data_IF_146754548894
#
_entry.id   IF_146754548894
#
_cell.length_a   1.000
_cell.length_b   1.000
_cell.length_c   1.000
_cell.angle_alpha   90.00
_cell.angle_beta   90.00
_cell.angle_gamma   90.00
#
_symmetry.space_group_name_H-M   'P 1'
#
loop_
_entity.id
_entity.type
_entity.pdbx_description
1 polymer ?
#
# COMPACT_ATOMS: atom_id res chain seq x y z
N UNK A 1 -9.24 -24.52 18.37
CA UNK A 1 -10.05 -23.31 18.77
C UNK A 1 -9.66 -22.33 17.76
N UNK A 2 -10.17 -22.69 16.37
CA UNK A 2 -9.52 -21.80 15.02
C UNK A 2 -10.67 -20.08 15.17
N UNK A 3 -9.75 -19.25 16.07
CA UNK A 3 -10.62 -18.03 15.68
C UNK A 3 -10.73 -17.73 14.01
N UNK A 4 -11.65 -17.84 13.34
CA UNK A 4 -11.79 -17.09 12.13
C UNK A 4 -11.42 -15.63 11.93
N UNK A 5 -10.33 -15.47 11.28
CA UNK A 5 -10.12 -14.06 10.79
C UNK A 5 -11.32 -12.99 10.50
N UNK A 6 -12.43 -13.47 10.72
CA UNK A 6 -13.52 -12.94 9.73
C UNK A 6 -13.88 -12.08 10.59
N UNK A 7 -13.69 -11.63 11.63
CA UNK A 7 -14.62 -10.87 13.25
C UNK A 7 -13.87 -10.18 13.70
N UNK A 8 -12.48 -10.29 14.39
CA UNK A 8 -11.60 -10.06 15.38
C UNK A 8 -10.89 -8.52 15.11
N UNK A 9 -11.27 -7.80 15.85
CA UNK A 9 -9.83 -6.58 15.97
C UNK A 9 -8.80 -7.03 16.26
N UNK A 10 -7.81 -6.08 15.37
CA UNK A 10 -6.76 -6.22 15.71
C UNK A 10 -5.26 -5.28 15.25
N UNK A 11 -4.44 -4.98 15.56
CA UNK A 11 -3.77 -4.00 15.57
C UNK A 11 -2.31 -4.79 14.93
N UNK A 12 -1.48 -3.91 14.06
CA UNK A 12 -0.24 -4.25 13.43
C UNK A 12 0.77 -2.84 13.42
N UNK A 13 1.65 -2.90 14.09
CA UNK A 13 2.81 -1.71 13.75
C UNK A 13 4.16 -2.14 12.97
N UNK A 14 3.82 -1.23 11.71
CA UNK A 14 4.75 -1.30 10.66
C UNK A 14 5.38 -0.59 10.30
N UNK A 15 6.77 -1.82 10.18
CA UNK A 15 7.65 -1.02 9.78
C UNK A 15 8.09 -0.15 8.45
N UNK A 16 7.76 1.44 8.83
CA UNK A 16 7.48 2.31 7.53
C UNK A 16 8.48 3.41 8.00
N UNK A 17 8.98 3.82 6.78
CA UNK A 17 10.18 4.66 6.83
C UNK A 17 9.61 6.12 6.63
N UNK A 18 9.95 6.99 7.17
CA UNK A 18 9.38 8.04 7.64
C UNK A 18 10.12 9.20 6.81
N UNK A 19 9.63 10.07 5.70
CA UNK A 19 10.84 11.54 5.46
C UNK A 19 9.63 12.83 5.81
N UNK A 20 10.60 13.49 6.22
CA UNK A 20 9.80 14.95 6.32
C UNK A 20 10.61 15.77 5.54
N UNK A 21 9.40 16.62 4.92
CA UNK A 21 10.37 17.44 3.18
C UNK A 21 9.57 19.18 3.84
N UNK A 22 10.68 19.69 3.84
CA UNK A 22 10.48 21.66 4.24
C UNK A 22 11.13 22.06 2.81
N UNK A 23 10.35 23.02 2.50
CA UNK A 23 10.81 24.16 1.76
C UNK A 23 9.04 24.79 0.65
N UNK A 24 9.55 25.67 -0.10
CA UNK A 24 8.45 26.05 -0.53
C UNK A 24 8.28 25.70 -1.68
N UNK A 25 9.07 24.81 -2.69
CA UNK A 25 8.74 24.33 -3.49
C UNK A 25 8.54 22.60 -3.73
N UNK A 26 8.49 22.28 -2.95
CA UNK A 26 8.35 20.57 -2.37
C UNK A 26 7.29 19.88 -2.86
N UNK A 27 6.22 20.73 -3.06
CA UNK A 27 4.84 19.87 -3.62
C UNK A 27 5.04 19.96 -5.30
N UNK A 28 5.97 20.99 -5.90
CA UNK A 28 6.26 20.87 -7.22
C UNK A 28 7.09 20.53 -7.91
N UNK A 29 8.44 19.84 -6.88
CA UNK A 29 8.99 19.25 -7.05
C UNK A 29 8.53 17.57 -7.03
N UNK A 30 7.90 17.30 -5.83
CA UNK A 30 7.34 16.31 -5.67
C UNK A 30 6.46 15.63 -7.14
N UNK A 31 5.63 16.65 -7.78
CA UNK A 31 4.75 15.85 -8.38
C UNK A 31 5.19 16.45 -9.85
N UNK A 32 6.33 16.73 -9.89
CA UNK A 32 7.39 16.00 -11.21
C UNK A 32 7.53 14.50 -10.69
N UNK A 33 7.86 14.22 -9.58
CA UNK A 33 8.92 12.52 -9.55
C UNK A 33 6.73 12.05 -9.14
N UNK A 34 6.21 11.89 -8.44
CA UNK A 34 5.17 10.60 -8.34
C UNK A 34 3.97 11.01 -9.68
N UNK A 35 3.33 9.77 -9.39
CA UNK A 35 2.39 9.67 -10.64
C UNK A 35 1.08 10.41 -10.43
N UNK A 36 0.62 10.59 -9.41
CA UNK A 36 -0.52 11.35 -8.96
C UNK A 36 -0.29 12.87 -8.59
N UNK A 37 -1.43 13.93 -9.49
CA UNK A 37 -1.23 14.91 -9.35
C UNK A 37 -1.52 15.60 -7.71
N UNK A 38 -0.42 16.24 -7.54
CA UNK A 38 -0.72 17.01 -6.51
C UNK A 38 -0.98 19.02 -6.21
N UNK A 39 -1.32 18.85 -7.46
CA UNK A 39 -2.27 20.23 -7.24
C UNK A 39 -3.08 20.56 -6.66
N UNK A 40 -3.19 21.84 -6.25
CA UNK A 40 -4.40 21.82 -4.81
C UNK A 40 -4.49 21.12 -3.84
N UNK A 41 -3.24 20.73 -3.47
CA UNK A 41 -3.21 19.70 -2.36
C UNK A 41 -3.17 20.69 -1.22
N UNK A 42 -3.91 20.37 -0.28
CA UNK A 42 -4.43 21.42 1.04
C UNK A 42 -3.52 20.58 2.53
N UNK A 43 -3.71 20.96 3.25
CA UNK A 43 -3.22 20.84 4.92
C UNK A 43 -4.24 19.69 5.41
N UNK A 44 -3.33 18.52 5.96
CA UNK A 44 -3.76 17.30 6.17
C UNK A 44 -4.99 16.10 5.48
N UNK A 45 -4.38 16.82 3.80
CA UNK A 45 -4.39 16.36 2.88
C UNK A 45 -3.97 14.64 2.94
N UNK A 46 -4.63 13.20 2.31
CA UNK A 46 -3.47 12.25 2.28
C UNK A 46 -4.23 11.87 1.25
N UNK A 47 -2.54 12.10 0.04
CA UNK A 47 -2.82 11.11 -1.32
C UNK A 47 -1.67 9.43 -1.06
N UNK A 48 -1.74 8.94 -1.52
CA UNK A 48 -1.29 7.80 -2.24
C UNK A 48 -0.65 8.03 -3.56
N UNK A 49 0.71 7.66 -3.30
CA UNK A 49 1.28 8.27 -5.12
C UNK A 49 2.53 7.28 -5.11
N UNK A 50 2.67 6.84 -6.41
CA UNK A 50 4.03 5.98 -6.85
C UNK A 50 5.17 6.61 -7.52
N UNK A 51 6.17 6.14 -6.89
CA UNK A 51 7.29 6.66 -7.75
C UNK A 51 7.68 5.76 -9.26
N UNK A 52 7.80 6.23 -10.17
CA UNK A 52 8.02 4.91 -11.31
C UNK A 52 9.44 5.68 -11.60
N UNK A 53 9.56 3.80 -12.73
CA UNK A 53 10.89 4.44 -13.72
C UNK A 53 10.64 4.95 -14.92
N UNK A 54 11.64 5.82 -15.77
CA UNK A 54 11.39 6.00 -17.16
C UNK A 54 10.55 5.15 -18.03
N UNK A 55 10.37 4.06 -17.72
CA UNK A 55 9.47 2.70 -18.39
C UNK A 55 8.20 2.49 -17.64
N UNK A 56 7.63 3.90 -16.60
CA UNK A 56 6.40 3.22 -15.86
C UNK A 56 6.15 2.34 -14.65
N UNK A 57 7.25 2.04 -14.76
CA UNK A 57 7.54 0.92 -13.64
C UNK A 57 7.26 1.02 -12.25
N UNK A 58 6.77 0.39 -10.87
CA UNK A 58 6.92 0.94 -9.75
C UNK A 58 8.07 0.73 -9.29
N UNK A 59 8.65 1.82 -8.59
CA UNK A 59 9.79 1.41 -7.67
C UNK A 59 9.74 1.76 -6.22
N UNK A 60 8.73 2.64 -5.67
CA UNK A 60 8.14 2.91 -4.44
C UNK A 60 6.52 3.65 -4.44
N UNK A 61 6.49 2.49 -3.25
CA UNK A 61 4.66 3.50 -3.25
C UNK A 61 4.94 4.54 -1.49
N UNK A 62 4.14 5.41 -2.02
CA UNK A 62 4.31 6.62 -0.30
C UNK A 62 2.63 7.47 -0.17
N UNK A 63 2.85 7.34 0.64
CA UNK A 63 1.40 8.48 1.51
C UNK A 63 2.19 9.32 1.84
N UNK A 64 2.01 10.89 0.57
CA UNK A 64 1.89 12.20 1.22
C UNK A 64 1.21 12.79 1.51
N UNK A 65 1.62 13.55 2.60
CA UNK A 65 0.63 14.41 4.09
C UNK A 65 1.19 15.88 4.35
N UNK A 66 0.21 16.56 3.51
CA UNK A 66 1.20 18.23 3.71
C UNK A 66 0.24 18.68 5.41
N UNK A 67 1.77 19.15 6.12
CA UNK A 67 0.92 19.16 7.29
C UNK A 67 1.67 20.89 7.51
N UNK A 68 1.52 22.10 8.47
CA UNK A 68 1.90 23.28 8.48
C UNK A 68 2.84 23.17 8.43
N UNK A 69 2.77 23.55 6.69
CA UNK A 69 3.88 23.85 5.38
C UNK A 69 5.17 22.99 5.58
N UNK A 70 4.78 22.04 5.86
CA UNK A 70 5.92 20.89 5.73
C UNK A 70 5.13 19.55 4.50
N UNK A 71 5.31 18.44 4.49
CA UNK A 71 5.37 17.00 4.12
C UNK A 71 5.83 16.16 4.67
N UNK A 72 4.98 15.68 5.30
CA UNK A 72 5.00 14.12 5.99
C UNK A 72 4.85 13.12 5.02
N UNK A 73 5.71 12.44 4.41
CA UNK A 73 6.03 11.26 3.70
C UNK A 73 6.10 9.83 4.23
N UNK A 74 5.21 8.54 4.25
CA UNK A 74 6.02 7.41 4.72
C UNK A 74 6.15 6.69 3.12
N UNK A 75 6.66 5.49 3.41
CA UNK A 75 7.18 4.76 2.30
C UNK A 75 8.05 3.44 2.58
N UNK A 76 7.98 2.52 1.85
CA UNK A 76 8.98 1.30 2.49
C UNK A 76 9.95 1.49 2.64
N UNK A 77 11.09 0.75 4.01
CA UNK A 77 11.93 0.95 4.34
C UNK A 77 13.26 0.67 2.86
N UNK A 78 12.42 -0.69 2.46
CA UNK A 78 14.15 -1.35 1.46
C UNK A 78 14.21 -0.16 0.30
N UNK A 79 12.93 1.10 0.09
CA UNK A 79 13.43 1.74 -1.58
C UNK A 79 13.26 3.22 -0.71
N UNK A 80 13.11 3.49 0.57
CA UNK A 80 12.81 4.97 0.80
C UNK A 80 14.44 5.45 0.83
N UNK A 81 14.99 5.06 1.23
CA UNK A 81 16.52 5.79 0.86
C UNK A 81 16.91 5.99 -0.74
N UNK A 82 16.47 5.45 -2.01
CA UNK A 82 16.32 5.42 -3.51
C UNK A 82 15.51 6.64 -3.55
N UNK A 83 14.17 6.51 -2.79
CA UNK A 83 12.95 7.43 -2.86
C UNK A 83 13.68 8.69 -2.40
N UNK A 84 14.29 9.19 -1.38
CA UNK A 84 14.47 10.27 -0.86
C UNK A 84 15.55 10.52 -1.44
N UNK A 85 16.96 9.69 -2.11
CA UNK A 85 17.77 10.21 -2.98
C UNK A 85 17.13 10.77 -4.45
N UNK A 86 16.23 10.40 -5.31
CA UNK A 86 15.66 10.48 -6.03
C UNK A 86 14.71 12.17 -5.71
N UNK A 87 14.27 12.60 -5.00
CA UNK A 87 13.62 13.91 -4.26
C UNK A 87 15.15 14.79 -4.17
N UNK A 88 16.14 14.56 -3.98
CA UNK A 88 17.03 15.48 -3.95
C UNK A 88 17.72 15.55 -5.09
N UNK A 89 17.97 14.44 -5.92
CA UNK A 89 18.38 14.81 -7.15
C UNK A 89 17.26 15.31 -8.67
N UNK A 90 16.51 15.32 -7.83
CA UNK A 90 15.58 16.41 -8.90
C UNK A 90 15.07 17.52 -8.13
N UNK A 91 15.29 17.96 -7.24
CA UNK A 91 15.33 19.65 -6.82
C UNK A 91 16.89 20.17 -7.39
N UNK A 92 16.25 21.04 -7.69
CA UNK A 92 17.09 22.14 -8.92
C UNK A 92 17.88 22.91 -8.17
N UNK A 93 19.32 23.83 -8.32
CA UNK A 93 19.82 24.63 -7.62
C UNK A 93 19.17 25.80 -6.43
N UNK A 94 18.24 26.06 -7.55
CA UNK A 94 17.39 27.19 -7.39
C UNK A 94 16.07 27.12 -6.24
N UNK A 95 15.36 25.29 -6.26
CA UNK A 95 15.16 24.98 -5.70
C UNK A 95 14.59 25.03 -4.23
N UNK A 96 13.66 25.32 -3.21
CA UNK A 96 13.77 25.12 -1.53
C UNK A 96 12.73 23.97 -1.46
N UNK A 97 13.73 22.45 -1.04
CA UNK A 97 13.38 21.49 -0.42
C UNK A 97 14.25 20.87 -0.05
N UNK A 98 14.18 20.85 1.54
CA UNK A 98 15.02 20.02 2.23
C UNK A 98 14.69 19.05 2.32
N UNK A 99 15.11 17.48 2.64
CA UNK A 99 15.22 15.75 3.18
C UNK A 99 15.35 15.65 4.27
N UNK A 100 14.48 15.53 5.28
CA UNK A 100 14.77 15.01 6.68
C UNK A 100 14.88 13.72 7.04
N UNK A 101 15.44 12.96 7.61
CA UNK A 101 14.86 11.75 7.86
C UNK A 101 14.04 10.97 9.33
N UNK A 102 12.86 10.90 9.07
CA UNK A 102 11.56 10.76 10.63
C UNK A 102 12.09 9.58 10.92
N UNK A 103 12.43 8.78 10.28
CA UNK A 103 12.81 7.04 10.63
C UNK A 103 12.98 6.98 12.19
N UNK A 104 12.07 6.01 12.80
CA UNK A 104 12.02 5.84 14.45
C UNK A 104 11.88 7.16 15.36
N UNK A 105 11.32 7.94 14.79
CA UNK A 105 10.48 9.27 15.55
C UNK A 105 8.82 9.21 15.47
N UNK A 106 8.69 8.65 14.19
CA UNK A 106 7.15 8.52 14.02
C UNK A 106 6.90 6.94 13.86
N UNK A 107 5.73 6.23 14.94
CA UNK A 107 5.67 5.13 14.31
C UNK A 107 4.27 4.89 14.00
N UNK A 108 4.53 3.96 12.24
CA UNK A 108 2.52 3.99 12.10
C UNK A 108 2.31 2.37 12.75
N UNK A 109 0.88 2.83 12.55
CA UNK A 109 0.08 1.40 13.42
C UNK A 109 -1.03 1.76 12.69
N UNK A 110 -1.94 0.47 12.53
CA UNK A 110 -2.95 0.04 11.57
C UNK A 110 -3.86 -0.72 12.44
N UNK A 111 -5.04 -0.10 12.89
CA UNK A 111 -5.98 -0.82 13.76
C UNK A 111 -7.18 -2.08 12.26
N UNK A 112 -7.92 -2.53 12.35
CA UNK A 112 -8.43 -3.40 11.20
C UNK A 112 -9.40 -4.02 12.34
N UNK A 113 -10.71 -4.41 11.04
CA UNK A 113 -11.65 -4.36 11.79
C UNK A 113 -12.96 -4.64 10.84
N UNK A 114 -14.48 -5.24 11.38
CA UNK A 114 -15.36 -5.10 9.87
C UNK A 114 -15.98 -3.59 10.13
N UNK A 115 -16.41 -3.44 8.92
CA UNK A 115 -16.85 -1.96 8.55
C UNK A 115 -17.92 -1.58 9.07
N UNK A 116 -18.64 -2.11 9.63
CA UNK A 116 -19.99 -1.94 11.20
C UNK A 116 -19.56 -2.08 12.34
N UNK A 117 -18.12 -2.11 12.40
CA UNK A 117 -18.00 -2.29 13.86
C UNK A 117 -17.89 -0.55 14.62
N UNK A 118 -18.52 -0.27 15.75
CA UNK A 118 -18.55 1.05 16.27
C UNK A 118 -17.09 0.70 16.72
N UNK A 119 -16.77 2.47 16.17
CA UNK A 119 -15.38 3.41 16.27
C UNK A 119 -15.43 4.56 17.27
N UNK A 120 -16.60 4.35 18.09
CA UNK A 120 -17.12 5.89 18.42
C UNK A 120 -16.25 5.67 19.87
N UNK A 121 -15.61 4.67 20.63
CA UNK A 121 -14.67 4.60 21.35
C UNK A 121 -13.40 4.74 21.04
N UNK A 122 -13.04 5.15 19.99
CA UNK A 122 -11.72 5.37 19.67
C UNK A 122 -11.45 7.41 19.84
N UNK A 123 -10.27 7.76 19.52
CA UNK A 123 -9.45 9.19 19.88
C UNK A 123 -10.72 10.16 18.90
N UNK A 124 -11.26 9.59 17.65
CA UNK A 124 -11.97 11.04 16.79
C UNK A 124 -12.94 10.10 16.25
N UNK A 125 -13.51 10.84 16.30
CA UNK A 125 -15.13 10.16 15.67
C UNK A 125 -14.41 9.43 14.07
N UNK A 126 -14.21 8.66 14.06
CA UNK A 126 -13.45 7.58 13.35
C UNK A 126 -14.92 7.44 11.86
N UNK A 127 -15.87 7.87 12.23
CA UNK A 127 -16.90 7.41 10.98
C UNK A 127 -17.14 8.78 9.88
N UNK A 128 -15.91 10.11 10.58
CA UNK A 128 -16.17 11.17 9.95
C UNK A 128 -15.00 11.28 8.98
N UNK A 129 -13.83 10.12 9.45
CA UNK A 129 -12.59 9.93 8.70
C UNK A 129 -13.06 9.86 7.06
N UNK A 130 -12.40 10.85 6.12
CA UNK A 130 -12.26 10.35 4.82
C UNK A 130 -10.92 9.59 4.03
N UNK A 131 -11.00 8.80 3.53
CA UNK A 131 -9.60 8.02 2.54
C UNK A 131 -8.38 9.26 2.18
N UNK A 132 -8.75 10.39 2.03
CA UNK A 132 -8.25 11.37 1.33
C UNK A 132 -8.08 12.51 2.30
N UNK A 133 -8.09 12.37 3.63
CA UNK A 133 -7.92 13.60 4.57
C UNK A 133 -7.35 12.63 6.07
N UNK A 134 -6.37 13.25 6.62
CA UNK A 134 -5.96 12.36 8.14
C UNK A 134 -6.54 13.62 8.85
N UNK A 135 -7.35 13.43 10.03
CA UNK A 135 -7.42 13.92 11.52
C UNK A 135 -6.42 13.78 12.30
N UNK A 136 -6.36 15.17 13.16
CA UNK A 136 -5.38 15.33 14.01
C UNK A 136 -5.69 14.70 15.45
N UNK A 137 -5.08 14.16 16.46
CA UNK A 137 -5.36 13.70 18.07
C UNK A 137 -4.29 14.30 18.65
N UNK A 138 -3.92 15.63 18.81
CA UNK A 138 -2.78 16.12 19.33
C UNK A 138 -1.67 15.71 18.53
N UNK A 139 -0.80 15.48 18.26
CA UNK A 139 0.55 15.00 17.35
C UNK A 139 -0.24 13.83 16.67
N UNK A 140 -1.17 13.14 16.89
CA UNK A 140 -1.26 11.93 16.29
C UNK A 140 -2.44 11.93 15.04
N UNK A 141 -1.72 11.51 13.72
CA UNK A 141 -2.52 11.67 12.78
C UNK A 141 -3.07 10.36 12.23
N UNK A 142 -4.65 10.26 11.89
CA UNK A 142 -4.91 9.66 11.93
C UNK A 142 -5.91 9.41 10.11
N UNK A 143 -6.31 8.26 10.15
CA UNK A 143 -6.89 7.93 8.52
C UNK A 143 -7.29 7.30 8.64
N UNK A 144 -8.50 6.59 7.69
CA UNK A 144 -9.51 5.21 7.51
C UNK A 144 -9.18 4.99 6.22
N UNK A 145 -9.24 3.90 5.34
CA UNK A 145 -9.25 3.30 4.55
C UNK A 145 -10.71 1.72 4.68
N UNK A 146 -11.42 1.89 3.64
CA UNK A 146 -11.99 0.39 3.80
C UNK A 146 -11.84 -0.49 2.61
N UNK A 147 -11.42 -1.74 3.19
CA UNK A 147 -11.19 -2.94 2.06
C UNK A 147 -12.19 -4.47 2.45
N UNK A 148 -13.22 -4.47 0.96
CA UNK A 148 -13.70 -5.92 1.16
C UNK A 148 -14.62 -5.86 2.34
N UNK A 149 -16.01 -4.80 2.76
CA UNK A 149 -16.76 -5.03 4.31
C UNK A 149 -15.78 -4.62 5.50
N UNK A 150 -14.07 -4.57 5.34
CA UNK A 150 -13.15 -4.59 6.43
C UNK A 150 -12.28 -3.17 6.37
N UNK A 151 -12.29 -2.24 7.74
CA UNK A 151 -11.79 -1.22 7.63
C UNK A 151 -10.34 -1.19 8.23
N UNK A 152 -9.70 -0.38 7.32
CA UNK A 152 -7.99 0.15 7.90
C UNK A 152 -7.95 1.62 8.32
N UNK A 153 -7.45 1.69 10.00
CA UNK A 153 -7.37 3.16 10.25
C UNK A 153 -5.77 3.50 10.94
N UNK A 154 -5.13 3.99 10.05
CA UNK A 154 -3.93 4.29 10.14
C UNK A 154 -3.82 5.31 10.96
N UNK A 155 -2.90 5.29 12.08
CA UNK A 155 -2.00 6.12 12.82
C UNK A 155 -0.76 6.17 12.93
N UNK A 156 -0.45 7.85 12.50
CA UNK A 156 0.81 8.60 12.67
C UNK A 156 1.08 8.32 13.79
N UNK A 157 1.90 7.85 14.76
CA UNK A 157 1.83 8.34 16.26
C UNK A 157 3.79 8.89 16.76
N UNK A 158 3.63 9.99 17.36
CA UNK A 158 5.08 9.99 18.06
C UNK A 158 5.63 9.14 19.00
N UNK A 159 6.72 8.83 18.43
CA UNK A 159 7.57 7.75 19.39
C UNK A 159 7.22 7.47 20.68
N UNK A 160 7.03 8.49 21.82
CA UNK A 160 6.75 8.87 22.68
C UNK A 160 5.40 8.42 23.46
N UNK A 161 4.49 8.50 22.32
CA UNK A 161 3.05 7.94 22.75
C UNK A 161 2.39 6.67 22.21
N UNK A 162 3.53 6.08 21.84
CA UNK A 162 2.73 4.75 20.99
C UNK A 162 2.14 3.75 22.54
N UNK A 163 2.96 3.70 23.88
CA UNK A 163 2.89 2.97 24.88
C UNK A 163 1.02 3.53 25.43
N UNK A 164 1.23 4.23 25.34
CA UNK A 164 -0.04 4.93 25.43
C UNK A 164 -1.14 4.64 24.68
N UNK A 165 -1.12 5.01 23.42
CA UNK A 165 -2.14 4.55 22.18
C UNK A 165 -2.21 2.94 22.60
N UNK A 166 -1.64 2.10 22.32
CA UNK A 166 -1.68 0.98 22.11
C UNK A 166 -2.43 0.26 23.66
N UNK A 167 -2.22 0.77 24.84
CA UNK A 167 -3.17 0.19 25.91
C UNK A 167 -4.46 0.93 25.38
N UNK A 168 -4.63 1.88 24.85
CA UNK A 168 -6.08 2.25 24.16
C UNK A 168 -6.58 1.34 23.36
N UNK A 169 -5.98 0.94 22.23
CA UNK A 169 -6.45 0.19 21.28
C UNK A 169 -6.45 -1.47 22.20
N UNK A 170 -5.91 -1.65 22.76
CA UNK A 170 -6.26 -3.03 24.13
C UNK A 170 -7.28 -2.80 24.68
N UNK A 171 -7.56 -1.13 25.45
CA UNK A 171 -9.29 -1.70 25.72
C UNK A 171 -10.12 -1.56 25.12
N UNK A 172 -10.40 -0.99 23.70
CA UNK A 172 -10.82 -0.97 22.71
C UNK A 172 -11.36 -2.38 22.38
N UNK A 173 -10.61 -3.76 22.90
CA UNK A 173 -10.52 -4.80 22.13
C UNK A 173 -9.52 -4.84 21.49
N UNK A 174 -8.91 -4.43 20.73
CA UNK A 174 -7.62 -4.77 19.61
C UNK A 174 -6.95 -5.44 20.62
N UNK A 175 -6.48 -6.47 19.21
CA UNK A 175 -4.97 -7.35 19.76
C UNK A 175 -4.34 -6.88 18.85
N UNK A 176 -2.60 -6.73 19.31
CA UNK A 176 -1.85 -6.78 18.96
C UNK A 176 -1.09 -7.75 18.12
N UNK A 177 -1.45 -7.86 16.88
CA UNK A 177 -0.83 -9.14 15.88
C UNK A 177 0.46 -9.27 15.22
N UNK A 178 1.49 -10.63 15.39
CA UNK A 178 2.11 -10.28 14.40
C UNK A 178 2.16 -10.39 12.95
N UNK A 179 3.11 -9.89 12.29
CA UNK A 179 3.05 -9.71 10.78
C UNK A 179 2.10 -10.21 9.73
N UNK A 180 2.39 -11.77 10.21
CA UNK A 180 1.61 -12.71 9.47
C UNK A 180 0.31 -13.09 9.56
N UNK A 181 -0.13 -11.84 10.22
CA UNK A 181 -1.92 -11.46 10.47
C UNK A 181 -1.91 -10.56 9.09
N UNK A 182 -1.16 -9.67 9.51
CA UNK A 182 -1.15 -8.25 8.21
C UNK A 182 -1.02 -9.16 7.56
N UNK A 183 0.43 -9.94 7.11
CA UNK A 183 0.25 -10.40 5.18
C UNK A 183 -0.66 -11.24 5.08
N UNK A 184 -1.64 -11.89 5.85
CA UNK A 184 -2.63 -12.73 5.69
C UNK A 184 -3.90 -11.77 5.30
N UNK A 185 -4.34 -10.62 6.20
CA UNK A 185 -5.20 -9.66 6.11
C UNK A 185 -4.47 -8.97 3.99
N UNK A 186 -3.73 -8.17 4.21
CA UNK A 186 -3.06 -7.58 2.98
C UNK A 186 -3.36 -8.32 1.42
N UNK A 187 -3.02 -9.70 1.58
CA UNK A 187 -3.07 -11.06 0.71
C UNK A 187 -4.28 -11.17 0.35
N UNK A 188 -5.35 -11.50 1.32
CA UNK A 188 -6.93 -12.00 1.08
C UNK A 188 -7.59 -10.74 0.28
N UNK A 189 -7.48 -9.11 0.33
CA UNK A 189 -7.62 -7.91 0.06
C UNK A 189 -7.37 -7.42 -1.31
N UNK A 190 -6.08 -8.53 -1.75
CA UNK A 190 -5.47 -8.37 -2.59
C UNK A 190 -4.56 -6.68 -2.57
N UNK A 191 -3.91 -6.17 -1.91
CA UNK A 191 -3.12 -5.46 -1.00
C UNK A 191 -2.18 -5.66 -1.47
N UNK A 192 -0.98 -4.52 -2.42
CA UNK A 192 0.40 -5.36 -2.91
C UNK A 192 0.60 -4.55 -2.44
N UNK A 193 1.86 -5.23 -1.38
CA UNK A 193 3.29 -4.45 -1.06
C UNK A 193 4.34 -4.14 -2.00
N UNK A 194 5.44 -3.67 -1.44
CA UNK A 194 6.30 -3.19 -2.20
C UNK A 194 6.95 -3.95 -2.98
N UNK A 195 6.72 -5.61 -2.58
CA UNK A 195 7.95 -7.07 -2.87
C UNK A 195 6.71 -6.95 -4.42
N UNK A 196 5.66 -7.09 -4.32
CA UNK A 196 4.82 -7.03 -5.01
C UNK A 196 4.47 -6.18 -6.31
N UNK A 197 4.73 -4.89 -5.92
CA UNK A 197 4.66 -3.40 -6.81
C UNK A 197 5.97 -3.58 -7.97
N UNK A 198 7.16 -3.35 -7.03
CA UNK A 198 8.17 -3.22 -7.24
C UNK A 198 8.75 -3.30 -8.56
N UNK A 199 8.72 -3.01 -10.04
CA UNK A 199 9.40 -3.25 -11.50
C UNK A 199 7.96 -3.77 -11.89
N UNK A 200 6.86 -3.74 -11.66
CA UNK A 200 5.59 -4.06 -12.57
C UNK A 200 5.01 -2.08 -12.63
N UNK A 201 3.96 -2.54 -13.89
CA UNK A 201 2.89 -0.85 -13.74
C UNK A 201 1.93 -1.27 -13.23
N UNK A 202 1.39 0.16 -12.67
CA UNK A 202 0.31 0.33 -11.88
C UNK A 202 -1.02 -0.21 -12.28
N UNK A 203 -1.14 -0.54 -13.86
CA UNK A 203 -2.34 -0.58 -14.63
C UNK A 203 -2.13 -2.44 -14.20
N UNK A 204 -1.05 -3.24 -13.76
CA UNK A 204 -0.91 -4.89 -13.79
C UNK A 204 -1.71 -5.04 -12.36
N UNK A 205 -1.52 -4.22 -11.33
CA UNK A 205 -1.85 -4.44 -10.08
C UNK A 205 -2.87 -3.60 -9.67
N UNK A 206 -3.49 -2.73 -10.59
CA UNK A 206 -4.87 -2.28 -9.86
C UNK A 206 -4.87 -0.89 -9.47
N UNK A 207 -3.80 -0.80 -9.66
CA UNK A 207 -3.35 0.94 -8.93
C UNK A 207 -3.60 1.74 -10.20
N UNK A 208 -4.55 1.69 -11.19
CA UNK A 208 -4.38 2.81 -11.94
C UNK A 208 -5.07 4.28 -11.73
N UNK A 209 -5.95 4.26 -10.87
CA UNK A 209 -6.31 5.22 -10.05
C UNK A 209 -5.14 5.64 -8.98
N UNK A 210 -3.77 5.62 -9.26
CA UNK A 210 -2.92 6.43 -8.59
C UNK A 210 -1.95 6.98 -9.63
N UNK A 211 -2.35 7.15 -10.94
CA UNK A 211 -1.71 7.65 -11.98
C UNK A 211 -2.85 8.50 -12.83
N UNK A 212 -2.43 9.64 -12.55
CA UNK A 212 -3.58 10.91 -13.12
C UNK A 212 -2.66 11.04 -14.93
N UNK A 213 -3.33 10.77 -15.50
CA UNK A 213 -3.47 10.72 -16.86
C UNK A 213 -3.39 12.65 -17.35
N UNK A 214 -2.48 13.15 -17.71
CA UNK A 214 -2.54 14.30 -18.13
C UNK A 214 -2.18 15.68 -17.52
N UNK A 215 -1.88 15.32 -16.09
CA UNK A 215 -0.67 15.77 -14.86
C UNK A 215 0.37 16.30 -16.02
N UNK A 216 1.33 17.32 -15.72
CA UNK A 216 2.41 17.49 -16.04
C UNK A 216 3.45 16.26 -16.23
N UNK A 217 4.48 16.34 -16.87
CA UNK A 217 5.74 15.65 -16.60
C UNK A 217 6.44 15.04 -15.72
N UNK A 218 6.07 13.45 -14.97
CA UNK A 218 6.92 13.09 -14.90
C UNK A 218 7.26 11.23 -15.38
N UNK A 219 8.00 10.25 -14.31
CA UNK A 219 9.00 9.47 -15.37
C UNK A 219 7.69 8.76 -15.15
N UNK A 220 8.21 8.11 -16.64
CA UNK A 220 7.09 6.75 -17.09
C UNK A 220 5.73 7.09 -17.73
N UNK A 221 5.52 8.43 -17.79
CA UNK A 221 3.97 9.19 -18.18
C UNK A 221 3.52 8.90 -19.60
N UNK A 222 4.85 8.49 -20.16
CA UNK A 222 4.40 8.47 -22.00
C UNK A 222 3.77 6.72 -21.97
N UNK A 223 4.40 5.39 -21.21
CA UNK A 223 3.51 4.22 -20.90
C UNK A 223 2.61 4.49 -20.83
N UNK A 224 2.42 5.20 -19.29
CA UNK A 224 1.29 4.81 -18.37
C UNK A 224 -0.22 5.62 -19.50
N UNK A 225 0.29 6.88 -20.25
CA UNK A 225 -0.86 7.41 -21.40
C UNK A 225 -0.94 6.13 -22.64
N UNK A 226 -0.38 5.34 -22.86
CA UNK A 226 -0.72 4.62 -23.64
C UNK A 226 -1.08 3.72 -23.33
N UNK A 227 -0.49 3.25 -22.55
CA UNK A 227 -1.79 1.88 -21.73
C UNK A 227 -3.03 2.58 -21.38
N UNK A 228 -2.97 3.47 -20.97
CA UNK A 228 -4.56 4.02 -20.66
C UNK A 228 -5.45 4.32 -21.91
N UNK A 229 -5.19 4.58 -23.01
CA UNK A 229 -4.93 4.58 -24.22
C UNK A 229 -5.32 3.31 -25.02
N UNK A 230 -4.96 2.40 -25.22
CA UNK A 230 -4.86 1.02 -25.83
C UNK A 230 -5.75 0.39 -24.61
N UNK A 231 -5.69 0.17 -23.66
CA UNK A 231 -6.58 -0.74 -22.65
C UNK A 231 -6.09 -2.20 -22.73
N UNK A 232 -4.71 -2.16 -23.14
CA UNK A 232 -4.35 -4.27 -23.34
C UNK A 232 -3.66 -4.05 -21.68
N UNK A 233 -4.12 -4.91 -20.81
CA UNK A 233 -2.90 -5.71 -19.94
C UNK A 233 -2.64 -6.73 -20.41
N UNK A 234 -1.39 -7.71 -20.30
CA UNK A 234 -1.26 -9.17 -20.45
C UNK A 234 -1.07 -9.83 -19.78
N UNK A 235 -1.15 -9.38 -18.47
CA UNK A 235 -0.65 -9.46 -16.58
C UNK A 235 -1.55 -8.78 -15.90
N UNK A 236 -2.12 -9.46 -14.93
CA UNK A 236 -2.67 -9.26 -14.12
C UNK A 236 -1.39 -9.69 -12.38
N UNK A 237 -2.08 -8.65 -11.51
CA UNK A 237 -1.61 -9.32 -9.89
C UNK A 237 -2.91 -10.11 -9.67
N UNK A 238 -2.74 -11.54 -9.34
CA UNK A 238 -4.15 -12.62 -8.55
C UNK A 238 -4.04 -12.84 -7.55
N UNK A 239 -4.51 -12.80 -6.67
CA UNK A 239 -4.76 -14.23 -5.57
C UNK A 239 -4.73 -15.74 -5.88
N UNK A 240 -3.21 -16.19 -5.22
CA UNK A 240 -3.54 -17.80 -5.20
C UNK A 240 -3.42 -18.48 -3.92
N UNK A 241 -4.56 -19.45 -3.69
CA UNK A 241 -4.22 -20.17 -3.26
C UNK A 241 -3.98 -21.61 -3.34
N UNK A 242 -3.45 -22.26 -1.97
CA UNK A 242 -2.56 -23.31 -1.70
C UNK A 242 -2.39 -24.66 -0.76
N UNK A 243 -2.78 -25.79 -0.58
CA UNK A 243 -2.83 -26.58 0.27
C UNK A 243 -1.07 -26.66 0.90
N UNK A 244 -0.52 -26.62 -0.43
CA UNK A 244 0.83 -27.06 0.43
C UNK A 244 2.14 -25.38 0.48
N UNK A 245 2.97 -25.46 0.97
CA UNK A 245 3.99 -24.24 0.69
C UNK A 245 5.03 -24.03 -0.34
N UNK A 246 4.43 -22.95 -1.31
CA UNK A 246 4.82 -22.44 -2.37
C UNK A 246 5.66 -21.28 -2.23
N UNK A 247 6.99 -21.30 -2.29
CA UNK A 247 7.82 -19.84 -1.64
C UNK A 247 7.76 -19.22 -2.82
N UNK A 248 7.57 -18.31 -2.47
CA UNK A 248 8.12 -16.74 -3.77
C UNK A 248 8.49 -17.31 -4.59
N UNK A 249 8.18 -17.06 -6.41
CA UNK A 249 9.65 -17.75 -7.53
C UNK A 249 8.68 -17.33 -8.43
N UNK A 250 9.27 -17.91 -9.52
CA UNK A 250 8.39 -18.45 -10.89
C UNK A 250 8.26 -19.80 -11.21
N UNK A 251 7.38 -19.97 -11.48
CA UNK A 251 6.38 -21.46 -11.74
C UNK A 251 5.71 -21.17 -12.83
N UNK A 252 5.18 -23.04 -13.49
CA UNK A 252 4.84 -22.80 -14.58
C UNK A 252 3.25 -23.40 -14.63
N UNK A 253 2.56 -23.28 -15.05
CA UNK A 253 0.98 -23.76 -15.31
C UNK A 253 0.53 -24.07 -16.57
N UNK A 254 0.13 -24.86 -16.90
CA UNK A 254 -0.18 -25.24 -18.96
C UNK A 254 -1.29 -24.18 -19.15
N UNK A 255 -2.43 -23.82 -18.16
CA UNK A 255 -3.20 -22.63 -18.47
C UNK A 255 -2.80 -21.44 -18.59
N UNK A 256 -1.84 -20.52 -17.61
CA UNK A 256 -1.69 -19.23 -17.37
C UNK A 256 -0.28 -19.17 -18.00
N UNK A 257 0.73 -19.89 -17.96
CA UNK A 257 2.34 -20.03 -18.35
C UNK A 257 2.73 -19.98 -17.40
N UNK A 258 3.54 -18.87 -17.15
CA UNK A 258 4.27 -18.13 -15.75
C UNK A 258 3.35 -17.65 -14.76
N UNK A 259 3.56 -18.07 -13.57
CA UNK A 259 3.12 -17.53 -12.62
C UNK A 259 3.85 -17.63 -11.62
N UNK A 260 4.58 -15.33 -11.29
CA UNK A 260 5.30 -15.03 -10.34
C UNK A 260 4.79 -14.97 -9.43
N UNK A 261 4.99 -15.82 -8.23
CA UNK A 261 4.62 -15.26 -7.00
C UNK A 261 5.77 -14.48 -5.83
N UNK A 262 4.76 -13.46 -6.01
CA UNK A 262 5.70 -11.98 -5.00
C UNK A 262 5.34 -12.05 -3.05
N UNK A 263 4.29 -12.63 -3.02
CA UNK A 263 3.90 -12.87 -1.05
C UNK A 263 3.17 -14.27 -1.09
N UNK A 264 3.66 -14.74 0.07
CA UNK A 264 3.22 -15.90 0.25
C UNK A 264 2.52 -15.63 2.10
N UNK A 265 1.63 -16.36 2.59
CA UNK A 265 1.55 -16.61 4.07
C UNK A 265 0.83 -17.74 4.39
N UNK A 266 1.12 -18.29 5.47
CA UNK A 266 0.52 -19.58 5.69
C UNK A 266 -0.82 -19.06 6.87
N UNK A 267 -2.07 -19.50 6.81
CA UNK A 267 -3.28 -19.12 7.83
C UNK A 267 -4.00 -20.43 7.80
N UNK A 268 -4.15 -20.41 9.16
CA UNK A 268 -5.04 -21.88 8.95
C UNK A 268 -5.08 -23.64 8.20
N UNK A 269 -4.34 -23.69 7.73
CA UNK A 269 -3.76 -25.33 6.89
C UNK A 269 -4.07 -24.40 5.06
N UNK A 270 -3.58 -23.61 5.22
CA UNK A 270 -3.97 -22.60 3.62
C UNK A 270 -2.61 -21.72 3.20
N UNK A 271 -1.95 -21.96 2.30
CA UNK A 271 -1.33 -20.52 1.57
C UNK A 271 -1.75 -19.62 0.84
N UNK A 272 -1.95 -18.59 1.11
CA UNK A 272 -2.76 -17.66 0.83
C UNK A 272 -1.37 -16.53 -0.10
N UNK A 273 -1.45 -16.31 -1.59
CA UNK A 273 -0.52 -15.75 -1.88
C UNK A 273 -0.55 -14.47 -2.98
N UNK A 274 0.13 -13.54 -2.95
CA UNK A 274 0.12 -12.74 -4.10
C UNK A 274 0.73 -13.26 -5.55
N UNK A 275 0.34 -13.25 -6.70
CA UNK A 275 1.14 -13.25 -7.69
C UNK A 275 0.81 -12.52 -9.24
N UNK A 276 2.07 -12.53 -10.00
CA UNK A 276 1.74 -12.15 -11.29
C UNK A 276 1.17 -13.21 -12.56
N UNK A 277 0.19 -13.07 -13.03
CA UNK A 277 0.11 -14.39 -14.39
C UNK A 277 -0.44 -13.41 -15.60
N UNK A 278 -0.64 -14.39 -16.55
CA UNK A 278 -1.32 -13.99 -17.70
C UNK A 278 -2.93 -13.83 -17.16
N UNK A 279 -3.49 -12.71 -17.98
CA UNK A 279 -5.09 -12.68 -17.36
C UNK A 279 -5.82 -13.97 -18.05
N UNK A 280 -6.52 -14.05 -17.22
CA UNK A 280 -7.68 -15.48 -17.41
C UNK A 280 -9.44 -14.57 -17.57
N UNK A 281 -10.13 -15.39 -18.37
CA UNK A 281 -11.19 -15.04 -18.42
C UNK A 281 -12.42 -15.62 -16.57
N UNK A 282 -12.08 -16.39 -16.52
CA UNK A 282 -12.83 -17.09 -15.36
C UNK A 282 -12.58 -15.92 -14.03
N UNK A 283 -13.72 -15.64 -13.34
CA UNK A 283 -13.22 -14.59 -11.38
C UNK A 283 -12.03 -16.07 -10.97
N UNK A 284 -11.85 -17.09 -11.01
CA UNK A 284 -11.94 -18.51 -10.49
C UNK A 284 -10.91 -19.94 -11.18
N UNK A 285 -10.19 -19.92 -11.01
CA UNK A 285 -9.57 -21.11 -12.24
C UNK A 285 -8.33 -22.12 -10.93
N UNK A 286 -8.72 -23.09 -11.10
CA UNK A 286 -8.44 -24.34 -10.42
C UNK A 286 -7.08 -24.94 -11.99
N UNK A 287 -5.86 -24.73 -11.36
CA UNK A 287 -4.98 -25.25 -12.00
C UNK A 287 -3.59 -26.52 -11.69
N UNK A 288 -2.73 -26.73 -12.01
CA UNK A 288 -1.73 -27.40 -11.27
C UNK A 288 -0.49 -26.87 -12.09
N UNK A 289 0.30 -26.79 -11.04
CA UNK A 289 1.63 -26.37 -11.20
C UNK A 289 2.38 -27.45 -12.17
N UNK A 290 3.95 -27.38 -13.16
CA UNK A 290 4.11 -28.55 -13.59
C UNK A 290 5.08 -29.40 -12.52
N UNK A 291 5.07 -29.09 -11.51
CA UNK A 291 6.16 -29.90 -10.25
C UNK A 291 4.41 -31.13 -9.68
N UNK A 292 2.95 -30.30 -10.17
CA UNK A 292 1.75 -31.10 -10.03
C UNK A 292 0.97 -30.97 -8.80
N UNK A 293 1.74 -29.80 -8.19
CA UNK A 293 0.88 -28.82 -7.25
C UNK A 293 -0.44 -27.87 -7.13
N UNK A 294 -1.52 -28.66 -6.71
CA UNK A 294 -2.61 -27.99 -7.13
C UNK A 294 -2.79 -26.64 -6.58
N UNK A 295 -3.19 -25.63 -7.17
CA UNK A 295 -3.39 -24.09 -7.09
C UNK A 295 -4.88 -23.63 -7.47
N UNK A 296 -5.38 -22.91 -6.68
CA UNK A 296 -6.61 -21.76 -7.27
C UNK A 296 -5.87 -20.72 -7.57
N UNK A 297 -6.19 -19.81 -8.64
CA UNK A 297 -5.96 -18.55 -8.85
C UNK A 297 -7.30 -17.98 -8.81
N UNK A 298 -7.17 -17.04 -8.15
CA UNK A 298 -8.61 -15.88 -8.06
C UNK A 298 -8.06 -14.55 -8.56
N UNK A 299 -8.93 -13.79 -10.08
CA UNK A 299 -8.90 -12.59 -10.07
C UNK A 299 -9.28 -11.39 -8.74
N UNK A 300 -8.43 -10.61 -8.82
CA UNK A 300 -8.72 -9.73 -7.80
C UNK A 300 -9.58 -8.44 -8.39
N UNK A 301 -10.67 -8.40 -7.45
CA UNK A 301 -11.51 -7.14 -7.82
C UNK A 301 -10.59 -5.72 -8.13
N UNK A 302 -10.02 -5.26 -8.95
CA UNK A 302 -9.31 -4.12 -9.04
C UNK A 302 -10.67 -3.14 -9.52
N UNK A 303 -11.37 -2.47 -9.04
CA UNK A 303 -12.40 -1.30 -9.06
C UNK A 303 -11.27 -0.14 -9.78
#
# INVERSE_FOLDING_TARGET
MTESLECARFNHIHNSAITVLKGTDTISILDRLVTTSLQGLKNLDRIQTLFCDANGRIEDFSTIIPIEGQILMTSHPQTSEQTRKKIIEGTSWDEDCTVYIGDGAIVHLSLVGPKNDDLSGLFVDVESLSEFSVSEFGDILISKSEYNGQYVVDFLIPKNEIEEISSKLKDFGSMQKPIDYWEYFRISNGMPSINDARGNLPSELGLSSLVSIGKGCYPGQEVHARLDSRGSKVRSMIRMISDEEISPGTYKSPEVGNIKITSNVHNNGEYASLAMCRIFEDDRLETSLIDGTRVTLENLPFD
#
